data_IF_706352216837
#
_entry.id   IF_706352216837
#
_cell.length_a   1.000
_cell.length_b   1.000
_cell.length_c   1.000
_cell.angle_alpha   90.00
_cell.angle_beta   90.00
_cell.angle_gamma   90.00
#
_symmetry.space_group_name_H-M   'P 1'
#
loop_
_entity.id
_entity.type
_entity.pdbx_description
1 polymer ?
#
# COMPACT_ATOMS: atom_id res chain seq x y z
N UNK A 1 13.15 9.03 3.42
CA UNK A 1 12.91 9.17 5.12
C UNK A 1 12.01 8.09 4.70
N UNK A 2 12.68 6.21 4.76
CA UNK A 2 11.85 5.03 4.39
C UNK A 2 11.14 4.62 5.73
N UNK A 3 10.32 5.26 6.16
CA UNK A 3 8.85 4.97 6.79
C UNK A 3 7.76 4.36 6.52
N UNK A 4 8.11 3.29 5.77
CA UNK A 4 7.15 2.40 5.24
C UNK A 4 6.44 2.02 6.74
N UNK A 5 5.09 2.52 7.03
CA UNK A 5 4.86 2.54 7.97
C UNK A 5 4.20 1.66 8.41
N UNK A 6 5.20 0.84 9.87
CA UNK A 6 5.47 -0.92 9.61
C UNK A 6 4.33 -1.83 9.89
N UNK A 7 3.27 -1.17 9.89
CA UNK A 7 1.82 -1.81 10.26
C UNK A 7 1.44 -2.46 8.56
N UNK A 8 1.88 -1.69 7.36
CA UNK A 8 1.34 -1.90 5.95
C UNK A 8 1.71 -2.83 5.43
N UNK A 9 3.03 -2.85 5.38
CA UNK A 9 3.77 -3.75 4.92
C UNK A 9 3.71 -4.98 5.83
N UNK A 10 3.26 -5.46 6.90
CA UNK A 10 3.06 -6.50 7.46
C UNK A 10 1.75 -7.13 7.00
N UNK A 11 0.62 -5.89 6.81
CA UNK A 11 -0.85 -6.57 6.29
C UNK A 11 -0.67 -7.33 5.35
N UNK A 12 0.39 -6.59 4.40
CA UNK A 12 0.62 -6.95 2.95
C UNK A 12 1.21 -8.31 3.01
N UNK A 13 2.54 -8.18 3.61
CA UNK A 13 3.04 -10.09 4.03
C UNK A 13 2.26 -10.93 4.59
N UNK A 14 1.30 -11.04 5.27
CA UNK A 14 0.30 -11.27 6.17
C UNK A 14 -0.72 -12.02 4.83
N UNK A 15 -1.41 -10.99 4.28
CA UNK A 15 -2.36 -11.34 3.16
C UNK A 15 -1.58 -12.03 1.71
N UNK A 16 -0.37 -12.07 1.41
CA UNK A 16 0.60 -12.79 0.54
C UNK A 16 0.85 -13.98 1.20
N UNK A 17 1.06 -14.04 2.39
CA UNK A 17 1.25 -15.23 3.21
C UNK A 17 0.44 -16.44 2.90
N UNK A 18 -1.09 -15.63 3.58
CA UNK A 18 -2.21 -16.27 3.21
C UNK A 18 -2.57 -17.40 1.92
N UNK A 19 -2.34 -16.29 1.05
CA UNK A 19 -2.64 -16.43 -0.54
C UNK A 19 -1.26 -17.43 -0.67
N UNK A 20 -0.45 -17.39 -0.49
CA UNK A 20 0.96 -18.51 -0.75
C UNK A 20 0.66 -19.87 -0.20
N UNK A 21 -0.43 -19.64 1.21
CA UNK A 21 -0.37 -21.02 1.88
C UNK A 21 -1.66 -21.95 1.35
N UNK A 22 -2.83 -20.69 0.80
CA UNK A 22 -3.83 -21.70 -0.12
C UNK A 22 -3.39 -22.11 -1.67
N UNK A 23 -2.53 -21.31 -2.02
CA UNK A 23 -2.18 -21.78 -3.60
C UNK A 23 -1.19 -22.88 -3.61
N UNK A 24 -0.41 -22.83 -2.21
CA UNK A 24 0.39 -24.46 -2.43
C UNK A 24 -0.14 -25.58 -1.89
N UNK A 25 -1.52 -25.50 -1.10
CA UNK A 25 -2.26 -26.68 -1.21
C UNK A 25 -2.94 -27.14 -2.38
N UNK A 26 -4.02 -25.54 -2.90
CA UNK A 26 -4.15 -26.26 -4.29
C UNK A 26 -3.53 -26.74 -5.05
N UNK A 27 -2.16 -26.48 -4.90
CA UNK A 27 -1.34 -27.35 -6.38
C UNK A 27 -0.96 -28.58 -5.63
N UNK A 28 -1.17 -29.28 -4.87
CA UNK A 28 -1.39 -30.71 -4.28
C UNK A 28 -2.60 -31.40 -4.99
N UNK A 29 -3.94 -30.13 -4.71
CA UNK A 29 -5.12 -31.08 -4.88
C UNK A 29 -4.86 -31.20 -7.11
N UNK A 30 -4.59 -29.64 -7.46
CA UNK A 30 -4.43 -29.65 -9.01
C UNK A 30 -3.36 -30.85 -9.50
N UNK A 31 -2.16 -31.26 -8.63
CA UNK A 31 -1.62 -32.29 -9.14
C UNK A 31 -2.09 -33.59 -9.38
N UNK A 32 -2.91 -33.87 -8.48
CA UNK A 32 -3.25 -35.37 -8.06
C UNK A 32 -4.58 -34.99 -9.58
N UNK A 33 -5.38 -34.14 -9.33
CA UNK A 33 -6.50 -34.48 -10.12
C UNK A 33 -5.93 -34.39 -11.82
N UNK A 34 -4.96 -33.89 -12.01
CA UNK A 34 -4.15 -34.12 -13.47
C UNK A 34 -3.48 -35.22 -13.80
N UNK A 35 -3.34 -35.64 -12.47
CA UNK A 35 -2.74 -37.14 -12.97
C UNK A 35 -3.34 -38.16 -12.57
N UNK A 36 -4.56 -38.04 -12.49
CA UNK A 36 -5.95 -38.77 -12.22
C UNK A 36 -5.77 -39.82 -11.35
N UNK A 37 -5.17 -39.07 -10.35
CA UNK A 37 -4.50 -39.87 -8.93
C UNK A 37 -6.31 -40.03 -7.95
N UNK A 38 -6.36 -40.41 -6.87
CA UNK A 38 -7.21 -39.86 -5.79
C UNK A 38 -6.92 -38.94 -5.00
N UNK A 39 -8.03 -38.36 -4.93
CA UNK A 39 -7.87 -36.48 -4.00
C UNK A 39 -7.29 -37.60 -2.43
N UNK A 40 -6.28 -36.28 -2.25
CA UNK A 40 -5.46 -36.76 -0.81
C UNK A 40 -6.32 -36.03 -0.09
N UNK A 41 -6.88 -36.65 0.75
CA UNK A 41 -7.54 -36.35 2.28
C UNK A 41 -7.28 -34.81 3.07
N UNK A 42 -8.28 -33.80 3.05
CA UNK A 42 -7.49 -32.36 3.33
C UNK A 42 -7.10 -32.54 4.87
N UNK A 43 -5.87 -32.13 5.20
CA UNK A 43 -5.13 -31.77 5.72
C UNK A 43 -5.18 -30.79 7.15
N UNK A 44 -6.24 -30.22 7.21
CA UNK A 44 -6.54 -28.72 7.77
C UNK A 44 -7.85 -28.87 8.83
N UNK A 45 -8.23 -28.49 9.81
CA UNK A 45 -9.21 -28.43 10.62
C UNK A 45 -10.22 -29.32 11.05
N UNK A 46 -11.33 -28.58 10.06
CA UNK A 46 -12.91 -29.03 10.63
C UNK A 46 -12.88 -29.94 9.70
N UNK A 47 -12.00 -30.51 8.03
CA UNK A 47 -12.04 -31.09 6.87
C UNK A 47 -11.61 -32.21 6.92
N UNK A 48 -10.80 -32.96 7.96
CA UNK A 48 -10.44 -33.94 7.97
C UNK A 48 -11.35 -34.99 8.14
N UNK A 49 -11.49 -35.81 7.53
CA UNK A 49 -12.24 -37.39 8.10
C UNK A 49 -12.12 -37.15 9.66
N UNK A 50 -13.34 -37.20 10.65
CA UNK A 50 -13.50 -37.30 12.13
C UNK A 50 -13.49 -38.51 12.37
N UNK A 51 -12.65 -38.20 13.31
CA UNK A 51 -12.88 -39.89 14.38
C UNK A 51 -14.33 -40.29 14.59
N UNK A 52 -15.18 -41.31 14.22
CA UNK A 52 -16.73 -41.27 14.83
C UNK A 52 -17.43 -40.97 16.62
N UNK A 53 -16.26 -41.38 17.24
CA UNK A 53 -16.11 -40.67 18.41
C UNK A 53 -16.64 -39.42 18.83
N UNK A 54 -15.71 -38.31 18.27
CA UNK A 54 -15.22 -37.50 18.11
C UNK A 54 -16.69 -36.35 17.31
N UNK A 55 -17.06 -36.64 16.73
CA UNK A 55 -18.10 -36.47 15.61
C UNK A 55 -19.62 -36.90 16.53
N UNK A 56 -19.77 -38.04 17.28
CA UNK A 56 -20.75 -38.00 18.36
C UNK A 56 -21.05 -37.47 19.40
N UNK A 57 -19.61 -36.84 20.11
CA UNK A 57 -19.52 -35.61 20.95
C UNK A 57 -19.98 -34.23 20.46
N UNK A 58 -19.54 -33.81 18.91
CA UNK A 58 -19.72 -32.23 18.60
C UNK A 58 -21.45 -32.19 18.13
N UNK A 59 -21.90 -33.35 17.47
CA UNK A 59 -23.58 -33.95 17.73
C UNK A 59 -24.12 -33.34 18.64
N UNK A 60 -23.65 -33.84 19.67
CA UNK A 60 -24.19 -34.16 20.93
C UNK A 60 -24.57 -32.50 21.58
N UNK A 61 -23.32 -31.37 20.70
CA UNK A 61 -23.38 -30.13 21.41
C UNK A 61 -24.44 -28.76 20.21
N UNK A 62 -24.53 -29.98 19.25
CA UNK A 62 -25.23 -29.21 18.68
C UNK A 62 -24.67 -28.62 16.74
N UNK A 63 -23.28 -28.96 16.76
CA UNK A 63 -22.41 -28.78 16.02
C UNK A 63 -22.23 -29.85 15.10
N UNK A 64 -23.40 -29.61 13.64
CA UNK A 64 -23.22 -30.29 12.67
C UNK A 64 -21.68 -29.93 11.79
N UNK A 65 -20.63 -30.73 11.90
CA UNK A 65 -19.86 -30.58 11.09
C UNK A 65 -19.82 -31.72 9.69
N UNK A 66 -20.66 -31.57 9.09
CA UNK A 66 -20.57 -32.40 7.55
C UNK A 66 -19.41 -32.97 7.27
N UNK A 67 -18.74 -34.31 7.44
CA UNK A 67 -18.27 -34.40 6.31
C UNK A 67 -17.86 -34.27 5.04
N UNK A 68 -16.94 -33.16 5.16
CA UNK A 68 -16.49 -32.37 3.45
C UNK A 68 -15.89 -33.33 2.85
N UNK A 69 -16.15 -33.29 1.46
CA UNK A 69 -15.92 -34.13 -0.02
C UNK A 69 -14.56 -33.65 -0.09
N UNK A 70 -13.05 -34.39 -0.53
CA UNK A 70 -12.59 -33.72 -1.03
C UNK A 70 -12.28 -32.60 -2.76
N UNK A 71 -13.83 -32.74 -3.10
CA UNK A 71 -13.85 -32.43 -4.37
C UNK A 71 -14.24 -30.81 -3.71
N UNK A 72 -15.39 -30.78 -2.58
CA UNK A 72 -15.78 -29.77 -2.10
C UNK A 72 -14.75 -29.13 -1.59
N UNK A 73 -13.74 -29.40 -0.71
CA UNK A 73 -12.33 -29.05 -0.35
C UNK A 73 -11.69 -27.99 -0.92
N UNK A 74 -11.50 -28.54 -2.80
CA UNK A 74 -11.15 -28.23 -3.75
C UNK A 74 -12.05 -27.16 -4.16
N UNK A 75 -13.29 -26.92 -4.05
CA UNK A 75 -13.88 -26.23 -3.90
C UNK A 75 -13.91 -24.82 -3.42
N UNK A 76 -14.21 -24.94 -2.07
CA UNK A 76 -13.87 -23.74 -0.99
C UNK A 76 -11.96 -23.33 -1.19
N UNK A 77 -10.80 -24.06 -1.35
CA UNK A 77 -9.71 -23.84 -1.22
C UNK A 77 -9.83 -22.48 -2.58
N UNK A 78 -10.29 -23.32 -3.83
CA UNK A 78 -10.28 -21.93 -5.02
C UNK A 78 -11.54 -20.87 -4.29
N UNK A 79 -12.35 -20.90 -4.21
CA UNK A 79 -12.98 -19.31 -3.87
C UNK A 79 -12.21 -18.59 -2.50
N UNK A 80 -11.35 -19.40 -1.60
CA UNK A 80 -10.28 -18.80 -0.94
C UNK A 80 -9.53 -17.98 -1.64
N UNK A 81 -8.81 -18.21 -2.51
CA UNK A 81 -7.63 -18.29 -3.46
C UNK A 81 -8.19 -16.54 -4.07
N UNK A 82 -9.57 -16.91 -4.47
CA UNK A 82 -9.99 -15.75 -5.16
C UNK A 82 -9.91 -14.73 -4.42
N UNK A 83 -10.64 -15.00 -3.32
CA UNK A 83 -10.99 -14.03 -2.02
C UNK A 83 -9.81 -13.22 -1.76
N UNK A 84 -8.80 -14.01 -1.23
CA UNK A 84 -7.65 -13.61 -1.36
C UNK A 84 -6.93 -12.71 -1.97
N UNK A 85 -6.71 -12.75 -3.37
CA UNK A 85 -6.03 -12.12 -4.55
C UNK A 85 -7.11 -10.73 -4.68
N UNK A 86 -8.69 -10.84 -4.63
CA UNK A 86 -9.01 -9.51 -4.57
C UNK A 86 -8.66 -8.57 -3.41
N UNK A 87 -8.61 -9.34 -2.27
CA UNK A 87 -7.88 -8.66 -0.81
C UNK A 87 -6.62 -7.85 -1.30
N UNK A 88 -5.88 -8.72 -1.44
CA UNK A 88 -4.22 -8.16 -1.57
C UNK A 88 -4.13 -7.14 -2.39
N UNK A 89 -4.90 -7.07 -4.01
CA UNK A 89 -5.27 -6.27 -4.80
C UNK A 89 -5.76 -5.21 -4.24
N UNK A 90 -6.78 -5.17 -3.47
CA UNK A 90 -7.36 -3.79 -3.23
C UNK A 90 -6.50 -3.23 -1.95
N UNK A 91 -5.78 -4.38 -1.41
CA UNK A 91 -5.13 -3.65 -0.31
C UNK A 91 -3.69 -2.85 -0.91
N UNK A 92 -3.20 -3.13 -1.87
CA UNK A 92 -2.21 -2.48 -2.58
C UNK A 92 -2.38 -1.43 -3.11
N UNK A 93 -3.80 -1.40 -3.53
CA UNK A 93 -4.33 -0.07 -4.40
C UNK A 93 -4.65 1.06 -3.27
N UNK A 94 -5.40 0.77 -2.03
CA UNK A 94 -5.48 1.39 -1.21
C UNK A 94 -4.03 2.15 -0.52
N UNK A 95 -3.26 1.37 -0.35
CA UNK A 95 -1.88 2.15 -0.47
C UNK A 95 -0.90 2.73 -0.72
N UNK A 96 -1.17 2.15 -2.16
CA UNK A 96 -0.87 3.19 -3.50
C UNK A 96 -1.04 4.52 -3.48
N UNK A 97 -2.89 4.58 -3.05
CA UNK A 97 -3.37 5.66 -3.30
C UNK A 97 -3.06 7.10 -1.90
N UNK A 98 -2.97 6.58 -1.11
CA UNK A 98 -2.39 6.92 0.56
C UNK A 98 -1.11 7.50 -0.36
N UNK A 99 -0.12 6.74 -0.29
CA UNK A 99 1.24 7.12 -0.56
C UNK A 99 1.34 8.25 -1.88
N UNK A 100 0.38 8.14 -3.00
CA UNK A 100 -0.24 9.30 -3.73
C UNK A 100 0.17 10.66 -3.52
N UNK A 101 -1.40 10.64 -2.45
CA UNK A 101 -1.97 11.86 -1.78
C UNK A 101 -0.80 12.60 -0.88
N UNK A 102 -0.16 11.81 -0.14
CA UNK A 102 0.96 12.43 0.55
C UNK A 102 1.88 13.06 -0.45
N UNK A 103 2.69 12.29 -1.38
CA UNK A 103 4.00 13.02 -1.98
C UNK A 103 3.36 14.21 -2.86
N UNK A 104 1.75 14.58 -3.28
CA UNK A 104 1.07 15.51 -3.86
C UNK A 104 0.68 16.29 -2.79
N UNK A 105 0.84 16.06 -1.59
CA UNK A 105 1.23 17.29 -0.50
C UNK A 105 2.99 18.10 -0.42
N UNK A 106 3.59 16.86 -0.72
CA UNK A 106 5.06 17.73 -0.48
C UNK A 106 5.34 18.06 -1.33
N UNK A 107 5.04 17.70 -2.82
CA UNK A 107 5.49 18.25 -3.90
C UNK A 107 4.95 19.80 -3.79
N UNK A 108 3.58 19.90 -3.46
CA UNK A 108 2.99 21.25 -3.19
C UNK A 108 3.46 21.86 -2.39
N UNK A 109 3.98 21.74 -1.08
CA UNK A 109 5.31 22.29 -0.28
C UNK A 109 6.74 22.64 -0.77
N UNK A 110 7.14 21.50 -1.52
CA UNK A 110 8.46 22.13 -1.87
C UNK A 110 8.31 22.74 -3.15
N UNK A 111 7.55 22.85 -3.99
CA UNK A 111 6.84 24.25 -4.69
C UNK A 111 7.59 25.25 -4.41
N UNK A 112 6.23 25.68 -2.92
CA UNK A 112 5.81 26.82 -2.24
C UNK A 112 6.85 27.12 -1.63
N UNK A 113 7.98 26.04 -1.20
CA UNK A 113 9.15 26.54 -0.13
C UNK A 113 10.25 27.74 -1.81
N UNK A 114 10.51 26.30 -2.71
CA UNK A 114 11.51 27.19 -3.95
C UNK A 114 11.17 28.44 -4.63
N UNK A 115 9.45 28.38 -4.51
CA UNK A 115 9.26 29.80 -5.10
C UNK A 115 9.65 31.19 -4.09
N UNK A 116 9.44 30.99 -2.72
CA UNK A 116 9.96 31.73 -1.65
C UNK A 116 11.48 31.99 -2.42
N UNK A 117 12.14 30.78 -1.83
CA UNK A 117 13.80 30.98 -2.16
C UNK A 117 13.87 31.72 -3.26
N UNK A 118 13.58 31.95 -4.79
CA UNK A 118 13.96 32.47 -5.81
C UNK A 118 13.28 33.70 -5.28
N UNK A 119 12.24 34.44 -4.98
CA UNK A 119 11.75 35.27 -4.74
C UNK A 119 12.59 36.50 -3.78
N UNK A 120 13.27 35.66 -2.27
CA UNK A 120 14.31 35.99 -1.67
C UNK A 120 15.68 36.17 -2.45
N UNK A 121 16.23 35.28 -3.44
CA UNK A 121 17.05 35.88 -4.04
C UNK A 121 16.90 36.72 -4.87
N UNK A 122 16.00 36.96 -5.59
CA UNK A 122 15.64 38.18 -6.75
C UNK A 122 15.45 39.03 -5.93
N UNK A 123 15.00 39.42 -4.91
CA UNK A 123 15.06 40.88 -3.97
C UNK A 123 16.72 41.52 -4.01
N UNK A 124 17.23 40.28 -2.62
CA UNK A 124 18.92 40.44 -2.55
C UNK A 124 19.75 40.67 -4.01
N UNK A 125 19.31 40.27 -4.91
CA UNK A 125 19.97 40.85 -6.35
C UNK A 125 19.62 42.30 -6.94
N UNK A 126 17.92 42.60 -6.31
CA UNK A 126 18.07 44.12 -6.31
C UNK A 126 18.63 45.21 -5.15
N UNK A 127 18.91 44.64 -4.22
CA UNK A 127 19.08 45.28 -3.77
C UNK A 127 20.72 45.90 -3.71
N UNK A 128 21.71 44.99 -4.48
CA UNK A 128 22.81 44.84 -4.27
C UNK A 128 23.26 45.87 -5.44
N UNK A 129 22.16 46.46 -6.59
CA UNK A 129 22.84 47.27 -7.64
C UNK A 129 22.91 48.93 -6.53
N UNK A 130 23.88 49.20 -6.97
CA UNK A 130 24.48 50.11 -6.30
C UNK A 130 23.76 51.49 -7.09
N UNK A 131 23.29 51.94 -5.76
CA UNK A 131 22.40 53.17 -6.13
C UNK A 131 23.22 54.42 -6.48
N UNK A 132 22.69 54.65 -7.93
CA UNK A 132 23.99 55.58 -8.80
C UNK A 132 22.73 56.85 -8.01
N UNK A 133 24.02 57.31 -7.03
CA UNK A 133 23.87 58.90 -6.74
C UNK A 133 23.78 59.19 -7.82
N UNK A 134 22.47 60.30 -7.95
CA UNK A 134 22.69 61.34 -8.46
C UNK A 134 23.19 62.80 -7.84
N UNK A 135 24.74 62.10 -7.99
CA UNK A 135 25.16 63.48 -7.53
C UNK A 135 24.77 64.75 -8.76
N UNK A 136 23.86 66.04 -8.31
CA UNK A 136 24.01 66.78 -8.94
C UNK A 136 24.94 67.91 -8.52
N UNK A 137 25.76 67.83 -8.74
CA UNK A 137 27.08 69.02 -8.73
C UNK A 137 27.32 69.75 -9.80
N UNK A 138 27.32 71.19 -9.85
CA UNK A 138 26.97 72.06 -11.30
C UNK A 138 26.52 73.43 -10.70
N UNK A 139 27.24 74.07 -9.54
CA UNK A 139 27.70 75.10 -10.31
C UNK A 139 27.13 76.28 -10.45
N UNK A 140 26.60 77.48 -9.76
CA UNK A 140 26.61 78.63 -10.24
C UNK A 140 27.04 79.65 -11.37
N UNK A 141 26.40 80.43 -12.35
CA UNK A 141 26.76 81.63 -11.37
C UNK A 141 25.71 82.89 -11.42
N UNK A 142 26.19 83.82 -10.24
CA UNK A 142 25.19 84.87 -10.29
C UNK A 142 24.09 85.64 -11.68
N UNK A 143 22.87 86.12 -10.73
CA UNK A 143 22.52 87.41 -11.55
C UNK A 143 22.16 88.25 -10.72
N UNK A 144 23.14 89.13 -9.76
CA UNK A 144 22.85 90.09 -9.29
C UNK A 144 21.01 90.94 -9.14
N UNK A 145 21.55 91.36 -7.91
CA UNK A 145 20.05 92.37 -6.84
C UNK A 145 20.04 93.85 -7.75
N UNK A 146 18.56 94.61 -8.02
CA UNK A 146 18.07 95.21 -8.15
C UNK A 146 16.78 95.34 -7.68
#
# INVERSE_FOLDING_TARGET
MDEEAPGRRRHLETAASDLAATSTQLAIYDAAIAAGEPLPEPSRGPFRAMECKHRKRMWASGINVGEMTAAEYVGELRFLEHLQQEGLMTLRQMFAEIDRQYLEIFVQLARKELDVANSVEAAARSTTLPGAMGRRVGEGPDTRIA
#
